data_IF_646539835427
#
_entry.id   IF_646539835427
#
_cell.length_a   1.000
_cell.length_b   1.000
_cell.length_c   1.000
_cell.angle_alpha   90.00
_cell.angle_beta   90.00
_cell.angle_gamma   90.00
#
_symmetry.space_group_name_H-M   'P 1'
#
loop_
_entity.id
_entity.type
_entity.pdbx_description
1 polymer ?
#
# COMPACT_ATOMS: atom_id res chain seq x y z
N UNK A 1 -23.15 -56.26 -3.44
CA UNK A 1 -22.13 -55.58 -3.71
C UNK A 1 -22.54 -55.62 -5.51
N UNK A 2 -21.97 -54.17 -5.47
CA UNK A 2 -22.01 -53.63 -6.56
C UNK A 2 -21.64 -51.85 -6.59
N UNK A 3 -20.83 -51.26 -6.61
CA UNK A 3 -20.42 -50.34 -6.55
C UNK A 3 -20.84 -49.43 -8.15
N UNK A 4 -21.71 -48.39 -8.03
CA UNK A 4 -21.56 -47.80 -9.19
C UNK A 4 -20.11 -46.70 -9.25
N UNK A 5 -19.14 -47.21 -10.46
CA UNK A 5 -18.33 -46.10 -11.25
C UNK A 5 -18.82 -45.61 -11.98
N UNK A 6 -18.59 -43.88 -11.79
CA UNK A 6 -18.95 -43.14 -13.09
C UNK A 6 -17.66 -43.33 -13.59
N UNK A 7 -17.46 -43.06 -15.25
CA UNK A 7 -16.53 -43.29 -15.88
C UNK A 7 -15.96 -41.78 -16.42
N UNK A 8 -15.18 -41.45 -16.37
CA UNK A 8 -13.95 -40.67 -17.09
C UNK A 8 -14.66 -39.22 -18.08
N UNK A 9 -13.65 -38.29 -17.90
CA UNK A 9 -12.62 -37.68 -19.12
C UNK A 9 -11.63 -36.46 -18.24
N UNK A 10 -10.89 -36.19 -18.99
CA UNK A 10 -10.37 -34.59 -18.91
C UNK A 10 -8.57 -35.04 -19.06
N UNK A 11 -8.18 -35.76 -19.84
CA UNK A 11 -7.71 -35.33 -20.94
C UNK A 11 -6.05 -34.51 -20.23
N UNK A 12 -5.10 -35.36 -20.75
CA UNK A 12 -3.49 -34.93 -21.34
C UNK A 12 -3.00 -33.79 -20.40
N UNK A 13 -2.09 -34.34 -19.42
CA UNK A 13 -1.41 -33.87 -18.71
C UNK A 13 0.30 -33.39 -20.12
N UNK A 14 -0.39 -32.25 -20.44
CA UNK A 14 1.03 -31.42 -21.34
C UNK A 14 0.88 -30.11 -20.52
N UNK A 15 1.36 -30.61 -19.49
CA UNK A 15 1.58 -29.44 -18.41
C UNK A 15 2.70 -28.52 -18.35
N UNK A 16 2.67 -27.37 -19.01
CA UNK A 16 3.05 -26.33 -19.10
C UNK A 16 3.10 -25.44 -17.50
N UNK A 17 3.92 -26.17 -16.88
CA UNK A 17 3.42 -25.37 -15.79
C UNK A 17 3.71 -24.11 -15.63
N UNK A 18 2.71 -22.95 -15.83
CA UNK A 18 2.97 -21.33 -15.31
C UNK A 18 2.71 -21.63 -14.05
N UNK A 19 4.45 -21.08 -13.79
CA UNK A 19 4.50 -21.02 -12.28
C UNK A 19 3.56 -20.21 -11.70
N UNK A 20 2.74 -20.97 -10.52
CA UNK A 20 1.50 -20.62 -9.82
C UNK A 20 2.16 -19.59 -8.71
N UNK A 21 2.14 -18.39 -8.85
CA UNK A 21 2.98 -17.18 -8.02
C UNK A 21 1.92 -16.34 -7.15
N UNK A 22 1.97 -16.78 -5.40
CA UNK A 22 1.09 -16.18 -4.79
C UNK A 22 2.12 -14.43 -4.07
N UNK A 23 1.33 -13.75 -4.72
CA UNK A 23 2.75 -12.52 -3.96
C UNK A 23 1.43 -11.34 -2.87
N UNK A 24 2.40 -11.56 -1.86
CA UNK A 24 1.47 -10.26 -0.93
C UNK A 24 2.61 -9.33 -0.61
N UNK A 25 2.13 -8.25 -0.47
CA UNK A 25 3.15 -7.02 -0.10
C UNK A 25 1.72 -5.95 0.89
N UNK A 26 2.51 -5.73 2.08
CA UNK A 26 2.37 -5.18 2.99
C UNK A 26 3.23 -3.62 3.38
N UNK A 27 2.68 -2.67 3.54
CA UNK A 27 3.02 -1.72 3.73
C UNK A 27 2.54 -0.57 4.90
N UNK A 28 3.44 0.12 5.69
CA UNK A 28 2.25 0.65 6.38
C UNK A 28 3.18 2.23 7.20
N UNK A 29 3.10 3.22 6.65
CA UNK A 29 3.38 4.47 7.28
C UNK A 29 2.70 5.32 8.33
N UNK A 30 3.67 5.50 8.85
CA UNK A 30 2.84 6.42 9.95
C UNK A 30 3.90 8.24 9.92
N UNK A 31 3.07 9.23 10.59
CA UNK A 31 3.16 10.36 10.21
C UNK A 31 3.09 11.23 11.57
N UNK A 32 4.08 12.49 11.92
CA UNK A 32 3.64 13.32 12.93
C UNK A 32 2.29 12.96 12.86
N UNK A 33 1.53 13.92 13.91
CA UNK A 33 -0.34 14.26 13.95
C UNK A 33 -0.67 13.26 13.80
N UNK A 34 -0.71 11.83 14.12
CA UNK A 34 -1.88 11.61 14.30
C UNK A 34 -2.21 9.98 13.02
N UNK A 35 -1.37 10.55 12.20
CA UNK A 35 -1.52 10.02 10.64
C UNK A 35 -1.02 8.80 9.90
N UNK A 36 -1.55 7.87 9.77
CA UNK A 36 -1.47 6.46 9.61
C UNK A 36 -1.83 5.51 7.98
N UNK A 37 -1.16 5.21 7.14
CA UNK A 37 -1.58 5.25 6.15
C UNK A 37 -1.27 3.11 5.85
N UNK A 38 -2.17 3.06 5.91
CA UNK A 38 -1.62 1.15 5.91
C UNK A 38 -2.05 0.82 4.19
N UNK A 39 -1.17 -0.03 3.31
CA UNK A 39 -1.58 -0.14 1.95
C UNK A 39 -1.13 -2.04 2.11
N UNK A 40 -1.95 -2.21 1.36
CA UNK A 40 -1.78 -4.15 1.26
C UNK A 40 -2.36 -4.69 -0.09
N UNK A 41 -1.42 -5.49 -0.45
CA UNK A 41 -2.05 -5.71 -1.93
C UNK A 41 -1.49 -7.23 -1.85
N UNK A 42 -2.54 -8.14 -3.20
CA UNK A 42 -2.04 -9.39 -2.98
C UNK A 42 -2.74 -9.83 -3.99
N UNK A 43 -1.35 -10.21 -4.99
CA UNK A 43 -1.90 -11.05 -6.16
C UNK A 43 -2.05 -12.49 -6.15
N UNK A 44 -2.72 -13.27 -6.89
CA UNK A 44 -2.71 -14.43 -6.69
C UNK A 44 -3.46 -15.08 -8.24
N UNK A 45 -2.45 -15.79 -8.65
CA UNK A 45 -2.58 -16.35 -9.74
C UNK A 45 -3.07 -17.49 -10.01
N UNK A 46 -3.37 -18.57 -8.84
CA UNK A 46 -4.05 -19.12 -8.95
C UNK A 46 -5.58 -19.32 -9.29
N UNK A 47 -5.95 -18.26 -8.49
CA UNK A 47 -7.43 -17.43 -8.53
C UNK A 47 -8.46 -16.91 -9.46
N UNK A 48 -6.20 -16.33 -10.36
CA UNK A 48 -6.73 -15.02 -11.26
C UNK A 48 -7.31 -13.96 -10.51
N UNK A 49 -6.89 -13.85 -9.42
CA UNK A 49 -7.02 -12.28 -8.41
C UNK A 49 -6.34 -11.53 -7.93
N UNK A 50 -6.50 -10.32 -7.88
CA UNK A 50 -5.62 -9.31 -7.65
C UNK A 50 -6.71 -8.65 -6.24
N UNK A 51 -6.21 -8.09 -5.29
CA UNK A 51 -6.94 -7.43 -4.09
C UNK A 51 -5.94 -6.31 -3.65
N UNK A 52 -6.11 -5.31 -3.51
CA UNK A 52 -5.49 -4.34 -2.45
C UNK A 52 -6.61 -3.75 -1.52
N UNK A 53 -5.68 -3.18 -0.48
CA UNK A 53 -7.00 -2.52 0.67
C UNK A 53 -5.65 -1.61 1.09
N UNK A 54 -6.08 -0.02 1.04
CA UNK A 54 -5.46 1.06 1.55
C UNK A 54 -6.62 1.56 2.47
N UNK A 55 -5.93 1.61 3.91
CA UNK A 55 -6.56 2.22 5.31
C UNK A 55 -5.64 3.39 5.30
N UNK A 56 -6.51 4.35 5.07
CA UNK A 56 -6.18 5.86 5.52
C UNK A 56 -7.02 5.83 7.48
N UNK A 57 -5.89 6.57 8.08
CA UNK A 57 -6.24 6.57 9.49
C UNK A 57 -5.45 7.98 9.75
N UNK A 58 -6.72 8.75 10.66
CA UNK A 58 -6.30 10.03 11.57
C UNK A 58 -6.74 9.86 13.03
N UNK A 59 -5.66 9.78 13.42
CA UNK A 59 -6.15 9.21 15.30
C UNK A 59 -7.37 8.12 15.35
N UNK A 60 -8.38 8.12 15.52
CA UNK A 60 -9.51 6.88 15.77
C UNK A 60 -10.37 7.48 14.58
N UNK A 61 -10.06 7.92 13.77
CA UNK A 61 -10.85 7.97 12.05
C UNK A 61 -10.12 7.17 10.99
N UNK A 62 -10.83 6.52 10.23
CA UNK A 62 -10.18 5.66 9.35
C UNK A 62 -11.32 5.29 8.09
N UNK A 63 -10.74 5.60 6.99
CA UNK A 63 -11.36 5.29 5.81
C UNK A 63 -10.48 4.16 4.90
N UNK A 64 -10.78 3.03 4.77
CA UNK A 64 -10.00 1.71 3.75
C UNK A 64 -10.62 1.50 2.75
N UNK A 65 -10.23 1.59 1.55
CA UNK A 65 -10.63 1.22 0.28
C UNK A 65 -10.02 -0.30 0.19
N UNK A 66 -10.59 -1.18 -0.11
CA UNK A 66 -10.61 -2.70 -0.47
C UNK A 66 -11.15 -2.80 -1.84
N UNK A 67 -10.23 -3.10 -3.35
CA UNK A 67 -10.41 -2.97 -4.20
C UNK A 67 -9.94 -4.69 -4.66
N UNK A 68 -10.82 -5.54 -5.43
CA UNK A 68 -10.62 -7.08 -5.70
C UNK A 68 -11.00 -7.03 -7.43
N UNK A 69 -10.24 -7.45 -7.97
CA UNK A 69 -9.96 -7.12 -9.29
C UNK A 69 -9.54 -8.82 -9.83
N UNK A 70 -10.87 -9.20 -10.34
CA UNK A 70 -10.58 -10.73 -11.48
C UNK A 70 -9.81 -10.43 -12.35
N UNK A 71 -8.62 -11.07 -12.89
CA UNK A 71 -7.82 -10.71 -13.63
C UNK A 71 -7.93 -12.10 -14.80
N UNK A 72 -8.85 -12.96 -14.58
CA UNK A 72 -9.94 -13.72 -15.65
C UNK A 72 -10.61 -13.11 -16.15
N UNK A 73 -11.74 -12.29 -15.66
CA UNK A 73 -13.01 -11.55 -16.62
C UNK A 73 -12.80 -10.23 -16.61
N UNK A 74 -11.97 -9.60 -15.74
CA UNK A 74 -11.78 -8.32 -15.98
C UNK A 74 -12.18 -7.26 -14.70
N UNK A 75 -13.18 -8.14 -14.30
CA UNK A 75 -14.55 -7.57 -12.82
C UNK A 75 -13.73 -6.68 -11.87
N UNK A 76 -14.65 -6.17 -11.53
CA UNK A 76 -13.56 -5.18 -10.56
C UNK A 76 -14.74 -5.02 -9.61
N UNK A 77 -14.45 -5.16 -8.37
CA UNK A 77 -15.16 -4.94 -6.92
C UNK A 77 -13.93 -3.60 -6.11
N UNK A 78 -15.04 -2.66 -5.76
CA UNK A 78 -14.21 -1.41 -4.98
C UNK A 78 -15.36 -1.77 -3.49
N UNK A 79 -15.27 -1.77 -2.37
CA UNK A 79 -15.82 -1.73 -1.14
C UNK A 79 -14.96 -0.53 -0.07
N UNK A 80 -15.47 0.28 0.24
CA UNK A 80 -15.15 1.45 1.49
C UNK A 80 -15.59 0.44 2.76
N UNK A 81 -14.97 1.15 3.75
CA UNK A 81 -15.33 0.97 4.86
C UNK A 81 -14.42 2.08 5.73
N UNK A 82 -16.08 2.64 6.84
CA UNK A 82 -15.28 4.28 7.31
C UNK A 82 -15.55 3.59 8.95
N UNK A 83 -14.70 4.05 9.66
CA UNK A 83 -14.22 3.85 11.04
C UNK A 83 -14.45 5.15 11.95
N UNK A 84 -15.33 5.28 12.72
CA UNK A 84 -15.53 6.35 13.54
C UNK A 84 -15.73 7.50 12.54
N UNK A 85 -16.20 7.53 11.43
CA UNK A 85 -16.47 8.34 10.14
C UNK A 85 -17.68 8.23 9.63
N UNK A 86 -18.26 9.43 9.25
CA UNK A 86 -19.52 9.92 8.52
C UNK A 86 -19.22 9.96 7.23
N UNK A 87 -20.27 9.26 6.12
CA UNK A 87 -19.95 9.68 4.37
C UNK A 87 -20.02 10.63 4.98
N UNK A 88 -20.61 12.18 4.85
CA UNK A 88 -20.52 13.79 5.06
C UNK A 88 -19.19 14.01 4.88
N UNK A 89 -18.31 13.63 6.24
CA UNK A 89 -17.28 13.64 6.78
C UNK A 89 -15.73 13.49 5.85
N UNK A 90 -16.14 12.37 4.90
CA UNK A 90 -15.32 11.75 4.75
C UNK A 90 -14.51 12.49 2.69
N UNK A 91 -14.84 12.98 2.89
CA UNK A 91 -14.22 14.20 1.32
C UNK A 91 -13.19 15.62 2.93
N UNK A 92 -13.75 15.55 4.15
CA UNK A 92 -13.07 16.71 4.57
C UNK A 92 -11.79 15.61 5.23
N UNK A 93 -11.93 14.33 5.83
CA UNK A 93 -11.08 13.12 6.12
C UNK A 93 -10.18 13.48 5.21
N UNK A 94 -10.51 12.82 3.72
CA UNK A 94 -9.26 12.58 2.71
C UNK A 94 -8.13 13.98 2.89
N UNK A 95 -9.19 15.66 2.50
CA UNK A 95 -8.56 16.42 2.43
C UNK A 95 -7.16 16.49 3.48
N UNK A 96 -7.66 15.87 5.10
CA UNK A 96 -7.10 16.59 5.92
C UNK A 96 -5.79 15.63 5.95
N UNK A 97 -6.01 13.99 5.48
CA UNK A 97 -5.08 13.02 5.21
C UNK A 97 -4.00 13.25 4.50
N UNK A 98 -4.36 13.74 2.90
CA UNK A 98 -3.38 14.34 2.27
C UNK A 98 -2.67 15.58 2.47
N UNK A 99 -2.90 16.36 3.09
CA UNK A 99 -2.40 17.61 3.50
C UNK A 99 -1.20 17.49 4.94
N UNK A 100 -1.77 16.31 5.81
CA UNK A 100 -0.83 15.75 6.58
C UNK A 100 0.27 14.59 6.46
N UNK A 101 -0.45 14.13 5.11
CA UNK A 101 0.79 13.38 4.46
C UNK A 101 1.93 13.57 3.43
N UNK A 102 1.25 14.80 2.93
CA UNK A 102 2.43 15.77 2.05
C UNK A 102 3.31 16.36 2.89
N UNK A 103 2.87 17.36 4.28
CA UNK A 103 3.90 17.62 4.99
C UNK A 103 4.89 16.41 5.54
N UNK A 104 4.73 15.58 5.85
CA UNK A 104 5.33 14.04 6.67
C UNK A 104 6.29 13.92 5.46
N UNK A 105 5.89 13.90 4.16
CA UNK A 105 6.82 13.62 3.05
C UNK A 105 8.08 14.76 2.62
N UNK A 106 7.56 15.81 2.53
CA UNK A 106 8.23 17.08 2.61
C UNK A 106 9.38 17.18 3.57
N UNK A 107 9.01 16.60 5.15
CA UNK A 107 9.59 16.80 6.37
C UNK A 107 10.97 15.88 5.76
N UNK A 108 10.64 14.59 4.91
CA UNK A 108 11.70 13.29 4.66
C UNK A 108 12.33 13.70 3.57
N UNK A 109 12.15 14.55 2.77
CA UNK A 109 13.02 14.50 1.31
C UNK A 109 13.99 15.73 1.53
N UNK A 110 13.63 16.41 2.22
CA UNK A 110 14.72 17.59 2.31
C UNK A 110 15.17 17.71 4.00
N UNK A 111 15.86 17.28 4.48
CA UNK A 111 16.80 18.19 5.37
C UNK A 111 16.85 19.75 4.49
N UNK A 112 16.39 20.42 4.50
CA UNK A 112 16.74 21.97 4.27
C UNK A 112 17.85 22.29 5.11
N UNK A 113 18.87 22.25 4.20
CA UNK A 113 20.29 22.61 4.37
C UNK A 113 20.27 24.38 4.62
N UNK A 114 18.95 25.02 5.96
CA UNK A 114 19.11 26.54 5.36
C UNK A 114 18.93 26.47 7.00
N UNK A 115 20.65 26.83 7.69
CA UNK A 115 20.65 27.48 9.01
C UNK A 115 22.03 27.56 9.81
N UNK A 116 22.62 27.56 8.89
CA UNK A 116 24.19 27.96 9.49
C UNK A 116 25.22 27.87 8.57
N UNK A 117 26.26 28.41 7.72
CA UNK A 117 26.88 29.66 8.29
C UNK A 117 27.15 30.99 8.23
N UNK A 118 27.04 31.91 8.98
CA UNK A 118 26.77 33.20 8.08
C UNK A 118 28.78 33.02 8.44
N UNK A 119 29.29 33.60 8.09
CA UNK A 119 30.84 34.61 7.46
C UNK A 119 31.82 34.03 8.80
N UNK A 120 33.25 33.54 8.80
CA UNK A 120 33.65 34.15 9.63
C UNK A 120 35.08 33.00 8.65
N UNK A 121 35.96 33.74 8.44
CA UNK A 121 37.67 33.53 7.40
C UNK A 121 38.52 33.46 8.81
N UNK A 122 38.17 32.03 9.17
CA UNK A 122 39.01 31.44 10.30
C UNK A 122 40.19 30.34 9.36
N UNK A 123 41.53 31.34 9.54
CA UNK A 123 42.53 31.22 8.54
C UNK A 123 42.94 29.53 8.68
N UNK A 124 43.78 28.56 7.76
CA UNK A 124 43.60 27.03 8.04
C UNK A 124 45.32 26.89 8.57
N UNK A 125 45.91 26.43 9.56
CA UNK A 125 47.28 26.53 9.54
C UNK A 125 47.78 25.79 9.00
N UNK A 126 48.91 25.93 8.29
CA UNK A 126 49.93 25.42 7.40
C UNK A 126 50.28 24.47 7.89
N UNK A 127 50.74 23.47 7.25
CA UNK A 127 51.06 21.56 7.85
C UNK A 127 52.85 21.65 8.17
N UNK A 128 53.17 21.57 8.72
CA UNK A 128 54.82 21.46 8.48
C UNK A 128 55.22 20.02 7.75
N UNK A 129 56.11 20.38 7.05
CA UNK A 129 57.37 19.83 5.93
C UNK A 129 57.62 18.47 6.46
#
# INVERSE_FOLDING_TARGET
>A
MQSKVPKNLNADTNLMVVPQVYQASSSTRTAPGGVKETKKTVCDSRSGTKKMAIGHHIGERAHILEREQNLRSGDREERQELINLDDDETEDFNREFEQKTRQALDAITYPSRHGAHRRHQDALPALPS
#
